data_IF_470997495779
#
_entry.id   IF_470997495779
#
_cell.length_a   1.000
_cell.length_b   1.000
_cell.length_c   1.000
_cell.angle_alpha   90.00
_cell.angle_beta   90.00
_cell.angle_gamma   90.00
#
_symmetry.space_group_name_H-M   'P 1'
#
loop_
_entity.id
_entity.type
_entity.pdbx_description
1 polymer ?
#
# COMPACT_ATOMS: atom_id res chain seq x y z
N UNK A 1 -10.11 -6.79 21.41
CA UNK A 1 -10.69 -8.05 22.67
C UNK A 1 -9.16 -7.56 23.64
N UNK A 2 -9.40 -7.34 24.99
CA UNK A 2 -8.75 -6.91 26.09
C UNK A 2 -8.66 -7.92 26.79
N UNK A 3 -7.74 -7.92 28.09
CA UNK A 3 -7.52 -9.19 28.97
C UNK A 3 -7.71 -7.96 30.32
N UNK A 4 -8.09 -8.85 31.24
CA UNK A 4 -8.56 -8.17 32.78
C UNK A 4 -7.86 -7.42 33.04
N UNK A 5 -6.67 -6.94 32.89
CA UNK A 5 -6.08 -5.45 33.07
C UNK A 5 -6.25 -4.50 32.39
N UNK A 6 -6.80 -4.69 31.25
CA UNK A 6 -7.33 -3.68 29.94
C UNK A 6 -6.04 -3.51 29.07
N UNK A 7 -5.49 -4.58 29.47
CA UNK A 7 -4.13 -4.86 27.67
C UNK A 7 -5.00 -5.01 26.27
N UNK A 8 -4.50 -4.24 25.41
CA UNK A 8 -4.86 -4.83 23.79
C UNK A 8 -4.81 -6.41 23.74
N UNK A 9 -5.26 -7.10 23.61
CA UNK A 9 -4.92 -8.42 23.28
C UNK A 9 -5.26 -8.61 21.53
N UNK A 10 -6.21 -8.28 20.81
CA UNK A 10 -5.95 -8.24 19.36
C UNK A 10 -7.18 -6.83 19.04
N UNK A 11 -7.30 -7.07 17.92
CA UNK A 11 -8.05 -5.96 17.14
C UNK A 11 -8.66 -6.47 15.68
N UNK A 12 -9.79 -6.08 15.16
CA UNK A 12 -10.24 -6.78 13.94
C UNK A 12 -10.34 -4.86 13.52
N UNK A 13 -9.92 -5.37 11.84
CA UNK A 13 -10.77 -4.77 10.49
C UNK A 13 -11.41 -5.00 9.93
N UNK A 14 -12.77 -4.60 10.08
CA UNK A 14 -14.48 -4.48 9.31
C UNK A 14 -13.95 -3.80 8.37
N UNK A 15 -14.34 -4.54 7.19
CA UNK A 15 -14.68 -4.04 6.18
C UNK A 15 -15.52 -3.91 5.53
N UNK A 16 -16.50 -3.40 5.36
CA UNK A 16 -18.14 -3.37 4.55
C UNK A 16 -17.73 -2.50 3.19
N UNK A 17 -17.96 -3.23 2.39
CA UNK A 17 -18.33 -2.64 1.26
C UNK A 17 -19.72 -3.32 0.52
N UNK A 18 -20.21 -2.69 -0.47
CA UNK A 18 -21.04 -2.96 -1.47
C UNK A 18 -21.29 -3.88 -2.53
N UNK A 19 -19.91 -4.49 -2.41
CA UNK A 19 -19.67 -5.59 -3.68
C UNK A 19 -19.19 -7.08 -2.97
N UNK A 20 -20.04 -8.11 -3.36
CA UNK A 20 -19.24 -9.31 -3.97
C UNK A 20 -17.86 -9.81 -4.00
N UNK A 21 -16.99 -9.89 -3.59
CA UNK A 21 -15.59 -10.07 -3.73
C UNK A 21 -15.36 -11.33 -4.14
N UNK A 22 -16.45 -12.38 -4.02
CA UNK A 22 -16.10 -13.87 -4.73
C UNK A 22 -16.71 -13.95 -6.25
N UNK A 23 -17.65 -12.69 -6.79
CA UNK A 23 -18.25 -12.40 -8.07
C UNK A 23 -17.09 -11.42 -9.16
N UNK A 24 -16.50 -10.52 -8.29
CA UNK A 24 -16.10 -9.77 -8.96
C UNK A 24 -14.10 -9.76 -8.44
N UNK A 25 -13.55 -10.83 -9.54
CA UNK A 25 -12.30 -11.59 -9.02
C UNK A 25 -11.66 -11.31 -10.48
N UNK A 26 -10.53 -11.47 -10.70
CA UNK A 26 -9.39 -11.40 -11.64
C UNK A 26 -9.02 -12.52 -11.58
N UNK A 27 -8.41 -13.49 -13.13
CA UNK A 27 -7.56 -14.80 -12.73
C UNK A 27 -6.93 -14.11 -13.37
N UNK A 28 -5.76 -14.34 -13.06
CA UNK A 28 -3.98 -14.26 -13.51
C UNK A 28 -3.03 -15.53 -12.82
N UNK A 29 -2.74 -16.07 -13.84
CA UNK A 29 -1.59 -17.38 -13.27
C UNK A 29 -2.17 -17.84 -12.54
N UNK A 30 -3.36 -18.61 -12.57
CA UNK A 30 -4.04 -19.44 -11.82
C UNK A 30 -4.54 -18.96 -10.05
N UNK A 31 -3.90 -17.72 -10.12
CA UNK A 31 -4.95 -16.94 -8.80
C UNK A 31 -6.07 -16.21 -8.85
N UNK A 32 -6.99 -16.13 -8.14
CA UNK A 32 -8.12 -15.50 -8.16
C UNK A 32 -7.87 -14.11 -7.41
N UNK A 33 -7.56 -12.82 -8.28
CA UNK A 33 -7.64 -11.48 -7.13
C UNK A 33 -9.05 -11.00 -6.88
N UNK A 34 -9.01 -10.42 -5.78
CA UNK A 34 -10.03 -9.11 -5.70
C UNK A 34 -9.53 -8.01 -6.37
N UNK A 35 -10.80 -7.04 -7.72
CA UNK A 35 -10.76 -6.35 -8.16
C UNK A 35 -10.59 -5.87 -7.46
N UNK A 36 -9.98 -5.03 -6.32
CA UNK A 36 -9.70 -3.94 -5.30
C UNK A 36 -8.93 -4.06 -4.66
N UNK A 37 -8.22 -2.93 -4.18
CA UNK A 37 -7.42 -2.60 -3.00
C UNK A 37 -8.10 -3.19 -1.30
N UNK A 38 -7.74 -3.86 -0.68
CA UNK A 38 -7.86 -3.91 0.89
C UNK A 38 -8.37 -2.65 1.35
N UNK A 39 -9.26 -2.71 1.71
CA UNK A 39 -9.89 -1.41 2.49
C UNK A 39 -10.43 -0.01 1.66
N UNK A 40 -10.54 -0.65 -0.05
CA UNK A 40 -11.17 0.45 -0.61
C UNK A 40 -12.72 -0.03 -1.05
N UNK A 41 -12.94 1.44 -1.56
CA UNK A 41 -14.63 1.31 -1.28
C UNK A 41 -15.08 1.07 -2.75
N UNK A 42 -14.02 1.83 -3.70
CA UNK A 42 -14.56 1.86 -5.39
C UNK A 42 -13.49 0.63 -6.32
N UNK A 43 -13.86 0.86 -7.31
CA UNK A 43 -12.74 0.08 -8.15
C UNK A 43 -12.97 0.92 -9.33
N UNK A 44 -12.88 2.40 -9.41
CA UNK A 44 -13.11 2.87 -10.64
C UNK A 44 -11.50 4.48 -10.02
N UNK A 45 -11.62 5.55 -11.36
CA UNK A 45 -10.43 6.41 -11.15
C UNK A 45 -10.94 7.58 -11.90
N UNK A 46 -11.76 7.44 -12.32
CA UNK A 46 -12.86 8.58 -13.40
C UNK A 46 -12.41 10.18 -12.84
N UNK A 47 -13.35 10.34 -11.75
CA UNK A 47 -13.23 11.60 -10.69
C UNK A 47 -12.63 11.18 -9.57
N UNK A 48 -12.49 12.49 -8.80
CA UNK A 48 -11.66 12.26 -7.58
C UNK A 48 -12.43 11.84 -6.35
N UNK A 49 -13.28 11.65 -6.08
CA UNK A 49 -14.17 10.46 -5.45
C UNK A 49 -13.98 9.29 -5.76
N UNK A 50 -13.74 9.13 -6.99
CA UNK A 50 -14.13 7.72 -7.28
C UNK A 50 -12.34 7.03 -7.05
N UNK A 51 -11.24 8.13 -7.06
CA UNK A 51 -9.71 7.58 -6.85
C UNK A 51 -9.66 7.72 -5.38
N UNK A 52 -10.46 8.65 -4.52
CA UNK A 52 -10.29 8.06 -3.14
C UNK A 52 -11.07 7.39 -2.50
N UNK A 53 -11.82 6.28 -3.33
CA UNK A 53 -12.48 5.43 -3.07
C UNK A 53 -11.38 4.02 -3.02
N UNK A 54 -10.96 4.62 -4.57
CA UNK A 54 -9.92 2.96 -4.83
C UNK A 54 -8.84 2.89 -4.27
N UNK A 55 -7.98 3.84 -3.52
CA UNK A 55 -6.54 3.87 -2.93
C UNK A 55 -6.53 2.68 -1.80
N UNK A 56 -7.38 2.71 -1.34
CA UNK A 56 -7.50 1.62 -0.08
C UNK A 56 -6.57 1.74 0.97
N UNK A 57 -6.31 0.89 2.02
CA UNK A 57 -5.84 1.31 3.19
C UNK A 57 -3.98 0.45 2.94
N UNK A 58 -3.34 0.89 4.27
CA UNK A 58 -1.54 0.64 4.27
C UNK A 58 -1.57 -0.20 5.39
N UNK A 59 -0.39 -1.28 4.33
CA UNK A 59 -0.46 -2.18 5.86
C UNK A 59 1.17 -2.23 5.80
N UNK A 60 2.04 -2.41 6.90
CA UNK A 60 3.37 -3.00 7.26
C UNK A 60 3.59 -4.02 6.89
N UNK A 61 4.13 -4.81 6.32
CA UNK A 61 4.53 -6.03 5.94
C UNK A 61 4.50 -6.97 7.50
N UNK A 62 3.75 -7.91 6.85
CA UNK A 62 3.70 -8.75 8.11
C UNK A 62 2.43 -8.19 9.05
N UNK A 63 1.79 -7.25 9.02
CA UNK A 63 1.11 -6.47 10.27
C UNK A 63 -0.25 -6.96 9.38
N UNK A 64 -1.11 -7.13 10.28
CA UNK A 64 -3.04 -7.54 9.96
C UNK A 64 -3.43 -5.97 10.08
N UNK A 65 -3.00 -4.89 10.97
CA UNK A 65 -3.59 -3.65 11.25
C UNK A 65 -3.56 -2.45 10.48
N UNK A 66 -4.83 -1.79 9.80
CA UNK A 66 -4.52 -1.06 8.64
C UNK A 66 -3.80 0.40 9.01
N UNK A 67 -3.18 1.02 7.95
CA UNK A 67 -3.22 2.62 8.12
C UNK A 67 -3.74 3.30 6.87
N UNK A 68 -4.62 4.46 7.65
CA UNK A 68 -4.78 5.53 6.68
C UNK A 68 -4.01 6.11 5.77
N UNK A 69 -4.47 5.38 4.23
CA UNK A 69 -4.06 5.46 2.51
C UNK A 69 -4.28 6.89 2.57
N UNK A 70 -4.24 7.32 1.61
CA UNK A 70 -4.34 9.21 1.09
C UNK A 70 -5.48 9.80 1.55
N UNK A 71 -5.18 10.71 1.92
CA UNK A 71 -6.50 11.41 2.60
C UNK A 71 -7.30 12.60 1.36
N UNK A 72 -6.52 12.61 0.11
CA UNK A 72 -7.31 13.16 -1.07
C UNK A 72 -6.11 12.52 -2.21
N UNK A 73 -6.93 12.27 -3.49
CA UNK A 73 -6.23 12.03 -4.72
C UNK A 73 -4.99 12.77 -4.74
N UNK A 74 -4.86 14.06 -4.11
CA UNK A 74 -3.77 15.15 -4.33
C UNK A 74 -2.97 14.90 -2.95
N UNK A 75 -3.52 14.43 -1.76
CA UNK A 75 -2.79 14.41 -0.47
C UNK A 75 -1.59 13.52 -0.01
N UNK A 76 -0.75 13.84 0.44
CA UNK A 76 0.55 13.01 0.75
C UNK A 76 0.63 12.94 2.73
N UNK A 77 -0.14 13.52 3.07
CA UNK A 77 -0.35 14.11 4.49
C UNK A 77 -1.07 13.36 4.92
N UNK A 78 -0.64 11.94 4.92
CA UNK A 78 -1.61 10.71 5.75
C UNK A 78 -1.10 10.62 7.14
N UNK A 79 -0.43 11.33 7.83
CA UNK A 79 0.37 11.85 9.17
C UNK A 79 -1.23 12.29 9.68
N UNK A 80 -1.96 13.43 8.91
CA UNK A 80 -2.94 14.11 9.45
C UNK A 80 -4.35 13.72 9.30
N UNK A 81 -4.28 12.90 8.16
CA UNK A 81 -6.06 12.11 8.62
C UNK A 81 -6.08 11.84 9.77
N UNK A 82 -7.75 11.74 9.44
CA UNK A 82 -8.43 11.91 10.86
C UNK A 82 -8.45 9.86 11.28
N UNK A 83 -8.43 9.53 12.28
CA UNK A 83 -9.22 8.16 12.54
C UNK A 83 -10.65 8.68 13.85
N UNK A 84 -11.60 7.99 13.79
CA UNK A 84 -12.29 8.15 14.81
C UNK A 84 -12.30 6.63 15.37
N UNK A 85 -12.66 7.01 16.76
CA UNK A 85 -13.14 5.86 17.70
C UNK A 85 -14.37 5.51 17.88
N UNK A 86 -15.09 5.01 18.13
CA UNK A 86 -16.26 4.29 18.37
C UNK A 86 -16.99 5.51 19.30
N UNK A 87 -16.52 6.29 20.15
CA UNK A 87 -17.09 7.40 20.84
C UNK A 87 -17.18 8.75 19.87
N UNK A 88 -17.37 8.59 17.88
CA UNK A 88 -16.38 9.46 17.39
C UNK A 88 -15.50 10.48 17.54
N UNK A 89 -14.96 10.08 18.37
CA UNK A 89 -13.76 11.04 19.13
C UNK A 89 -12.48 10.70 17.96
N UNK A 90 -11.95 12.28 17.63
CA UNK A 90 -10.49 11.82 16.01
C UNK A 90 -9.48 11.41 16.98
N UNK A 91 -8.49 10.17 16.34
CA UNK A 91 -7.12 9.94 16.54
C UNK A 91 -6.74 10.43 15.53
N UNK A 92 -5.67 10.34 16.10
CA UNK A 92 -3.94 10.39 14.94
C UNK A 92 -3.60 8.84 14.95
N UNK A 93 -2.67 8.55 14.13
CA UNK A 93 -1.39 8.04 14.40
C UNK A 93 -0.13 7.98 15.01
N UNK A 94 -0.43 7.15 15.81
CA UNK A 94 1.28 7.37 16.35
C UNK A 94 2.97 7.06 15.78
N UNK A 95 3.35 7.57 15.80
CA UNK A 95 5.04 6.82 15.50
C UNK A 95 6.22 6.40 16.28
N UNK A 96 6.34 5.57 16.31
CA UNK A 96 7.69 4.86 17.71
C UNK A 96 8.84 4.13 16.53
N UNK A 97 9.71 4.19 16.86
CA UNK A 97 11.32 3.84 16.44
C UNK A 97 11.46 2.22 16.87
N UNK A 98 11.24 1.64 16.09
CA UNK A 98 11.71 0.09 15.79
C UNK A 98 12.47 0.10 16.92
N UNK A 99 12.72 -0.47 17.84
CA UNK A 99 13.30 -1.16 19.04
C UNK A 99 13.32 -2.95 19.33
N UNK A 100 14.12 -3.51 20.40
CA UNK A 100 13.94 -4.43 21.46
C UNK A 100 12.73 -5.02 21.78
N UNK A 101 12.26 -3.04 22.08
CA UNK A 101 10.68 -3.48 22.47
C UNK A 101 9.57 -3.44 21.85
N UNK A 102 9.43 -2.15 20.70
CA UNK A 102 8.78 -1.57 19.99
C UNK A 102 8.87 -2.42 18.93
N UNK A 103 9.45 -3.24 18.30
CA UNK A 103 9.87 -3.79 17.06
C UNK A 103 9.60 -5.19 17.42
N UNK A 104 8.58 -5.20 17.56
CA UNK A 104 7.72 -6.53 17.77
C UNK A 104 6.56 -6.99 17.60
N UNK A 105 6.02 -8.23 17.47
CA UNK A 105 4.38 -8.30 16.73
C UNK A 105 3.53 -8.24 18.25
N UNK A 106 3.98 -8.56 19.02
CA UNK A 106 3.16 -8.31 20.79
C UNK A 106 3.48 -6.87 20.24
N UNK A 107 3.92 -5.96 20.78
CA UNK A 107 3.82 -4.62 20.87
C UNK A 107 2.86 -4.09 19.57
N UNK A 108 3.30 -4.57 18.39
CA UNK A 108 2.43 -4.03 17.19
C UNK A 108 0.82 -4.44 17.46
N UNK A 109 0.45 -5.57 17.65
CA UNK A 109 -0.70 -5.99 17.71
C UNK A 109 -1.31 -5.25 18.88
N UNK A 110 -0.80 -5.21 20.57
CA UNK A 110 -1.38 -4.24 21.31
C UNK A 110 -1.50 -2.32 21.03
N UNK A 111 -0.78 -1.95 20.00
CA UNK A 111 -0.40 -0.95 19.14
C UNK A 111 -1.01 -0.84 17.86
N UNK A 112 -2.45 -1.12 17.66
CA UNK A 112 -2.56 -1.26 15.96
C UNK A 112 -2.62 -0.24 15.41
N UNK A 113 -2.96 1.27 15.94
CA UNK A 113 -2.83 2.87 14.87
C UNK A 113 -1.07 2.97 15.02
N UNK A 114 -0.07 2.21 15.82
CA UNK A 114 1.24 2.93 15.95
C UNK A 114 2.07 2.42 14.79
N UNK A 115 2.62 3.31 14.06
CA UNK A 115 3.72 3.03 12.76
C UNK A 115 4.68 2.86 13.68
N UNK A 116 5.12 1.66 13.07
CA UNK A 116 6.63 1.38 14.00
C UNK A 116 7.67 1.71 12.66
N UNK A 117 8.57 3.16 12.95
CA UNK A 117 9.30 3.03 11.97
C UNK A 117 10.90 2.40 12.53
N UNK A 118 11.36 1.87 10.92
CA UNK A 118 12.30 1.53 10.66
C UNK A 118 13.64 1.84 10.09
N UNK A 119 14.33 2.58 11.43
CA UNK A 119 15.71 3.48 11.70
C UNK A 119 16.76 2.75 12.96
N UNK A 120 17.38 3.38 13.00
CA UNK A 120 18.69 3.51 13.56
C UNK A 120 19.32 2.16 12.72
N UNK A 121 19.84 1.03 13.68
CA UNK A 121 20.56 -0.32 13.80
C UNK A 121 19.67 -1.35 12.89
N UNK A 122 18.21 -0.93 13.38
CA UNK A 122 17.81 -2.33 12.57
C UNK A 122 16.92 -1.59 11.20
N UNK A 123 17.89 -0.46 10.53
CA UNK A 123 17.68 -0.39 8.88
C UNK A 123 16.28 0.57 8.96
N UNK A 124 15.85 -0.84 7.47
CA UNK A 124 14.39 -0.27 6.96
C UNK A 124 13.46 -1.57 7.78
N UNK A 125 13.74 -2.13 9.00
CA UNK A 125 12.43 -2.99 9.54
C UNK A 125 12.01 -2.36 10.32
N UNK A 126 10.54 -3.08 10.85
CA UNK A 126 9.71 -2.63 11.98
C UNK A 126 10.03 -3.92 12.88
N UNK A 127 10.42 -4.86 12.37
CA UNK A 127 10.72 -6.09 13.70
C UNK A 127 12.00 -5.60 13.45
N UNK A 128 12.06 -5.86 15.27
CA UNK A 128 13.44 -6.04 15.54
C UNK A 128 14.84 -7.37 15.23
N UNK A 129 13.03 -8.39 15.25
CA UNK A 129 14.53 -9.68 14.97
C UNK A 129 13.67 -9.89 13.81
N UNK A 130 14.56 -10.27 12.84
CA UNK A 130 14.82 -10.42 11.71
C UNK A 130 14.69 -12.08 11.23
N UNK A 131 13.76 -12.56 11.63
CA UNK A 131 13.12 -14.02 12.19
C UNK A 131 12.33 -14.15 11.05
N UNK A 132 11.25 -13.21 10.16
CA UNK A 132 10.25 -13.48 9.31
C UNK A 132 10.37 -13.70 8.11
N UNK A 133 10.19 -15.00 8.08
CA UNK A 133 10.62 -15.47 6.14
C UNK A 133 9.54 -15.31 5.45
N UNK A 134 7.84 -15.17 5.40
CA UNK A 134 6.70 -15.06 5.09
C UNK A 134 6.31 -14.51 5.49
N UNK A 135 4.69 -13.67 4.80
CA UNK A 135 3.45 -13.08 5.53
C UNK A 135 2.90 -14.23 6.48
N UNK A 136 2.63 -14.02 7.55
CA UNK A 136 1.95 -15.18 8.65
C UNK A 136 0.92 -15.40 8.33
N UNK A 137 0.30 -16.30 8.42
CA UNK A 137 -1.31 -16.55 8.07
C UNK A 137 -2.10 -15.87 8.95
N UNK A 138 -1.78 -16.25 10.74
CA UNK A 138 -1.93 -15.42 11.75
C UNK A 138 -2.25 -13.68 12.08
N UNK A 139 -1.09 -12.94 11.59
CA UNK A 139 -1.26 -11.69 10.62
C UNK A 139 -1.71 -11.29 9.52
N UNK A 140 -2.05 -11.90 8.44
CA UNK A 140 -2.70 -12.02 7.24
C UNK A 140 -4.01 -10.80 7.67
N UNK A 141 -3.74 -9.66 6.52
CA UNK A 141 -4.97 -8.83 6.63
C UNK A 141 -6.24 -9.00 5.95
N UNK A 142 -5.99 -10.19 4.91
CA UNK A 142 -7.05 -10.39 3.93
C UNK A 142 -7.98 -11.09 4.58
N UNK A 143 -9.66 -11.18 4.49
CA UNK A 143 -11.07 -11.48 5.13
C UNK A 143 -10.75 -12.96 4.80
N UNK A 144 -11.33 -13.63 5.36
CA UNK A 144 -11.51 -15.51 5.59
C UNK A 144 -11.41 -15.61 4.23
N UNK A 145 -10.75 -16.92 3.98
CA UNK A 145 -10.57 -17.14 2.43
C UNK A 145 -10.11 -16.71 1.49
N UNK A 146 -9.32 -15.49 2.05
CA UNK A 146 -8.50 -14.53 1.05
C UNK A 146 -7.25 -15.01 2.04
N UNK A 147 -6.01 -14.36 1.01
CA UNK A 147 -4.62 -13.91 1.64
C UNK A 147 -3.67 -13.30 0.78
N UNK A 148 -3.23 -12.81 1.30
CA UNK A 148 -2.06 -11.60 0.69
C UNK A 148 -1.22 -12.11 -0.34
N UNK A 149 -1.80 -11.66 -1.51
CA UNK A 149 -1.22 -12.14 -3.08
C UNK A 149 0.19 -12.68 -2.99
N UNK A 150 0.61 -13.30 -3.27
CA UNK A 150 1.91 -13.85 -3.71
C UNK A 150 2.48 -13.41 -4.70
N UNK A 151 3.86 -13.08 -4.89
CA UNK A 151 4.28 -12.56 -5.50
C UNK A 151 4.34 -13.09 -7.98
N UNK A 152 4.38 -14.40 -7.65
CA UNK A 152 4.10 -15.58 -8.90
C UNK A 152 2.32 -15.02 -9.19
N UNK A 153 1.25 -14.33 -8.53
CA UNK A 153 0.07 -14.04 -8.97
C UNK A 153 0.59 -13.05 -9.82
N UNK A 154 1.42 -12.02 -9.71
CA UNK A 154 1.86 -10.99 -10.26
C UNK A 154 3.03 -10.90 -11.52
N UNK A 155 3.82 -12.21 -11.97
CA UNK A 155 4.50 -12.72 -13.01
C UNK A 155 4.00 -12.29 -14.15
N UNK A 156 4.45 -11.53 -15.26
CA UNK A 156 4.12 -11.84 -16.54
C UNK A 156 3.18 -9.87 -17.25
N UNK A 157 2.28 -10.02 -15.64
CA UNK A 157 1.66 -8.84 -15.49
C UNK A 157 2.85 -6.98 -16.68
N UNK A 158 2.00 -6.28 -17.01
CA UNK A 158 2.41 -5.28 -17.93
C UNK A 158 1.22 -4.13 -17.98
N UNK A 159 1.28 -3.17 -18.31
CA UNK A 159 0.66 -1.58 -18.55
C UNK A 159 -0.20 -2.34 -19.58
N UNK A 160 -1.20 -1.88 -19.26
CA UNK A 160 -2.39 -2.22 -20.59
C UNK A 160 -2.23 -0.92 -21.34
N UNK A 161 -1.69 -1.13 -21.91
CA UNK A 161 -1.45 -0.16 -22.96
C UNK A 161 -0.41 0.72 -22.51
N UNK A 162 -0.76 1.82 -23.15
CA UNK A 162 0.47 3.15 -22.50
C UNK A 162 -0.69 4.13 -22.38
N UNK A 163 -0.35 4.56 -21.14
CA UNK A 163 -1.08 5.84 -20.33
C UNK A 163 -0.60 7.20 -21.60
N UNK A 164 -1.28 7.97 -21.58
CA UNK A 164 -1.69 9.11 -22.32
C UNK A 164 -1.20 10.23 -21.11
N UNK A 165 -0.97 11.37 -21.78
CA UNK A 165 -1.21 12.75 -20.71
C UNK A 165 -2.46 13.25 -20.26
N UNK A 166 -3.40 12.45 -21.00
CA UNK A 166 -4.82 13.08 -20.15
C UNK A 166 -4.81 11.96 -19.48
N UNK A 167 -4.09 10.33 -19.08
CA UNK A 167 -4.75 9.30 -18.15
C UNK A 167 -3.82 10.00 -16.87
N UNK A 168 -3.00 10.82 -16.90
CA UNK A 168 -1.39 11.00 -15.69
C UNK A 168 -2.44 11.50 -14.84
N UNK A 169 -3.35 11.81 -14.38
CA UNK A 169 -4.64 12.38 -13.31
C UNK A 169 -5.48 11.68 -12.69
N UNK A 170 -5.41 10.39 -13.79
CA UNK A 170 -5.79 9.18 -13.08
C UNK A 170 -5.60 8.61 -11.99
N UNK A 171 -4.46 8.80 -12.24
CA UNK A 171 -3.65 8.47 -10.67
C UNK A 171 -3.69 6.73 -10.11
N UNK A 172 -3.74 5.95 -11.22
CA UNK A 172 -3.48 4.28 -11.45
C UNK A 172 -3.78 4.03 -12.98
N UNK A 173 -3.68 2.80 -13.44
CA UNK A 173 -3.53 2.06 -14.43
C UNK A 173 -3.87 0.86 -13.97
N UNK A 174 -4.46 0.06 -15.32
CA UNK A 174 -4.88 -1.07 -16.07
C UNK A 174 -3.58 -1.92 -15.95
N UNK A 175 -3.90 -2.84 -15.21
CA UNK A 175 -2.35 -4.18 -15.13
C UNK A 175 -2.90 -4.79 -16.07
N UNK A 176 -2.54 -5.39 -17.03
CA UNK A 176 -2.80 -6.57 -17.87
C UNK A 176 -1.84 -8.29 -17.76
N UNK A 177 -2.20 -9.17 -18.24
CA UNK A 177 -1.57 -10.35 -18.29
C UNK A 177 -1.82 -10.35 -19.97
N UNK A 178 -2.47 -9.98 -20.73
CA UNK A 178 -3.07 -9.84 -21.88
C UNK A 178 -4.05 -10.50 -22.68
N UNK A 179 -4.93 -10.90 -21.62
CA UNK A 179 -6.44 -11.86 -21.68
C UNK A 179 -7.26 -10.96 -21.03
N UNK A 180 -6.84 -10.63 -19.79
CA UNK A 180 -7.76 -10.11 -18.68
C UNK A 180 -6.71 -8.62 -18.37
N UNK A 181 -7.87 -7.66 -17.64
CA UNK A 181 -7.08 -6.63 -16.84
C UNK A 181 -7.87 -6.17 -15.93
N UNK A 182 -7.11 -5.05 -14.79
CA UNK A 182 -7.80 -4.78 -13.55
C UNK A 182 -6.88 -3.84 -13.53
N UNK A 183 -7.89 -2.74 -13.19
CA UNK A 183 -7.78 -1.30 -11.77
C UNK A 183 -6.37 -1.32 -10.99
N UNK A 184 -5.03 -1.22 -10.90
CA UNK A 184 -4.92 -0.65 -9.80
C UNK A 184 -4.03 0.67 -9.59
N UNK A 185 -4.38 1.19 -8.28
CA UNK A 185 -4.68 2.54 -8.07
C UNK A 185 -2.61 2.82 -7.66
N UNK A 186 -2.20 4.21 -8.02
CA UNK A 186 -0.92 4.34 -7.92
C UNK A 186 -0.79 5.23 -6.08
N UNK A 187 -1.46 4.33 -5.42
CA UNK A 187 -1.34 5.25 -4.20
C UNK A 187 -0.63 5.30 -3.55
N UNK A 188 0.89 5.30 -4.15
CA UNK A 188 2.34 5.36 -2.90
C UNK A 188 2.54 4.60 -2.19
N UNK A 189 3.32 5.20 -0.94
CA UNK A 189 3.38 4.54 0.11
C UNK A 189 3.35 5.16 1.52
N UNK A 190 3.38 4.75 2.63
CA UNK A 190 4.20 5.54 3.33
C UNK A 190 5.60 5.06 4.32
N UNK A 191 6.01 6.07 4.11
CA UNK A 191 7.93 5.59 3.95
C UNK A 191 8.24 5.15 5.58
N UNK A 192 9.14 4.32 5.67
CA UNK A 192 9.95 3.43 6.50
C UNK A 192 10.40 4.44 7.41
N UNK A 193 10.87 5.57 7.65
CA UNK A 193 12.00 6.10 8.49
C UNK A 193 10.85 7.12 9.38
N UNK A 194 9.61 7.48 8.68
CA UNK A 194 8.30 8.60 9.23
C UNK A 194 7.34 8.18 8.89
N UNK A 195 6.68 7.54 8.28
CA UNK A 195 5.65 7.12 8.14
C UNK A 195 4.37 8.13 7.19
N UNK A 196 5.28 8.76 6.67
CA UNK A 196 4.24 10.26 5.89
C UNK A 196 4.36 9.15 4.36
N UNK A 197 3.36 9.65 3.60
CA UNK A 197 2.69 9.20 2.27
C UNK A 197 4.08 10.16 1.20
N UNK A 198 4.50 8.96 0.72
CA UNK A 198 5.19 9.17 -0.23
C UNK A 198 5.19 8.78 -1.83
N UNK A 199 4.98 9.49 -3.05
CA UNK A 199 4.74 8.71 -4.52
C UNK A 199 3.37 8.92 -4.47
N UNK A 200 2.67 9.60 -4.42
CA UNK A 200 1.26 10.12 -4.75
C UNK A 200 1.88 11.57 -5.40
N UNK A 201 1.54 11.28 -6.79
CA UNK A 201 1.05 12.62 -7.40
C UNK A 201 0.33 13.63 -6.58
N UNK A 202 1.06 15.00 -6.67
CA UNK A 202 0.69 16.15 -5.98
C UNK A 202 1.16 17.35 -6.67
N UNK A 203 0.43 17.74 -8.05
CA UNK A 203 0.66 18.93 -8.43
C UNK A 203 1.09 20.28 -7.67
N UNK A 204 -0.19 20.06 -6.34
CA UNK A 204 -0.42 21.78 -6.11
C UNK A 204 -0.21 21.85 -4.04
N UNK A 205 0.41 20.46 -3.60
CA UNK A 205 0.82 20.44 -2.37
C UNK A 205 2.59 20.30 -2.12
N UNK A 206 2.71 21.67 -1.88
CA UNK A 206 4.62 21.77 -1.52
C UNK A 206 4.69 21.87 -0.17
N UNK A 207 4.43 20.69 0.83
CA UNK A 207 4.91 21.24 1.72
C UNK A 207 4.93 19.83 2.44
N UNK A 208 5.68 19.72 3.46
CA UNK A 208 6.09 18.17 3.71
C UNK A 208 6.20 16.96 4.08
N UNK A 209 6.08 16.25 2.42
CA UNK A 209 6.31 14.81 2.24
C UNK A 209 7.60 15.09 1.18
N UNK A 210 8.75 14.80 1.41
CA UNK A 210 9.45 14.32 -0.22
C UNK A 210 10.05 16.34 -0.49
N UNK A 211 11.30 16.25 -0.32
CA UNK A 211 12.27 17.01 -0.73
C UNK A 211 11.08 17.64 -2.14
N UNK A 212 10.91 18.42 -2.09
CA UNK A 212 10.55 19.26 -3.28
C UNK A 212 11.49 19.88 -3.68
N UNK A 213 11.10 19.36 -5.49
CA UNK A 213 12.29 19.72 -5.99
C UNK A 213 11.63 20.59 -6.53
N UNK A 214 12.21 22.01 -6.23
CA UNK A 214 12.29 23.52 -6.54
C UNK A 214 11.81 23.58 -8.10
N UNK A 215 11.98 22.75 -8.88
CA UNK A 215 12.19 23.41 -10.08
C UNK A 215 10.89 22.95 -10.86
N UNK A 216 10.15 23.89 -12.00
CA UNK A 216 9.04 23.93 -12.34
C UNK A 216 9.36 22.15 -13.56
N UNK A 217 9.71 22.67 -14.17
CA UNK A 217 10.93 21.42 -14.88
C UNK A 217 10.66 20.12 -14.14
N UNK A 218 10.56 19.30 -12.76
CA UNK A 218 10.54 18.60 -12.19
C UNK A 218 8.89 18.17 -12.06
N UNK A 219 7.77 19.16 -12.40
CA UNK A 219 6.31 19.11 -11.97
C UNK A 219 5.54 17.64 -12.14
N UNK A 220 6.84 16.59 -12.94
CA UNK A 220 6.15 15.60 -13.63
C UNK A 220 6.89 14.38 -12.47
N UNK A 221 6.54 14.20 -11.32
CA UNK A 221 6.64 12.78 -10.47
C UNK A 221 6.58 12.05 -11.12
N UNK A 222 6.88 10.65 -11.21
CA UNK A 222 6.38 9.54 -11.71
C UNK A 222 4.89 8.88 -10.66
N UNK A 223 4.26 8.98 -10.96
CA UNK A 223 3.03 8.16 -9.76
C UNK A 223 3.40 7.09 -9.58
N UNK A 224 3.26 6.18 -8.65
CA UNK A 224 4.27 4.95 -8.25
C UNK A 224 2.80 3.92 -7.45
N UNK A 225 2.58 2.92 -7.79
CA UNK A 225 1.22 1.85 -7.24
C UNK A 225 2.72 0.79 -6.55
N UNK A 226 2.30 0.63 -5.46
CA UNK A 226 3.00 -0.07 -4.70
C UNK A 226 2.06 -1.27 -3.62
N UNK A 227 1.78 -2.73 -3.68
CA UNK A 227 1.56 -3.71 -3.43
C UNK A 227 2.28 -5.19 -2.69
N UNK A 228 2.41 -5.00 -1.54
CA UNK A 228 2.97 -5.94 -1.28
C UNK A 228 2.60 -7.88 -1.42
N UNK A 229 3.75 -8.11 -1.19
CA UNK A 229 3.49 -9.70 -1.52
C UNK A 229 3.52 -10.54 -0.05
N UNK A 230 3.21 -11.44 -0.72
CA UNK A 230 3.14 -12.51 0.74
C UNK A 230 4.73 -12.81 0.92
N UNK A 231 5.63 -12.65 0.59
CA UNK A 231 6.84 -13.46 0.00
C UNK A 231 7.70 -12.24 0.80
N UNK A 232 9.31 -13.03 1.57
CA UNK A 232 9.86 -11.93 2.42
C UNK A 232 10.67 -11.76 1.16
N UNK A 233 11.77 -11.25 1.18
CA UNK A 233 12.95 -11.14 0.34
C UNK A 233 14.37 -11.02 1.34
N UNK A 234 15.54 -10.81 0.74
CA UNK A 234 16.73 -10.18 1.80
C UNK A 234 16.77 -9.64 2.28
N UNK A 235 17.83 -9.27 3.52
CA UNK A 235 17.83 -8.06 4.14
C UNK A 235 16.97 -7.35 5.11
N UNK A 236 16.24 -7.77 5.50
CA UNK A 236 15.05 -7.16 6.06
C UNK A 236 13.91 -6.51 5.13
N UNK A 237 14.06 -6.74 3.95
CA UNK A 237 13.24 -6.44 2.63
C UNK A 237 12.12 -7.57 2.69
N UNK A 238 11.16 -7.00 1.47
CA UNK A 238 10.23 -8.01 1.66
C UNK A 238 10.04 -7.67 -0.12
N UNK A 239 9.13 -8.86 -0.78
CA UNK A 239 8.73 -8.16 -2.16
C UNK A 239 7.45 -7.12 -2.29
N UNK A 240 7.30 -6.51 -3.04
CA UNK A 240 6.14 -5.91 -3.64
C UNK A 240 6.14 -5.62 -5.25
N UNK A 241 5.24 -5.92 -5.85
CA UNK A 241 4.71 -5.80 -6.83
C UNK A 241 5.11 -3.90 -6.82
N UNK A 242 5.54 -3.46 -7.81
CA UNK A 242 5.75 -2.11 -8.52
C UNK A 242 5.62 -1.96 -9.64
N UNK A 243 5.01 -0.97 -10.13
CA UNK A 243 4.84 -0.09 -11.09
C UNK A 243 4.46 1.49 -11.01
N UNK A 244 5.09 1.85 -12.00
CA UNK A 244 4.91 3.60 -12.21
C UNK A 244 4.68 4.08 -13.98
N UNK A 245 4.59 5.47 -13.98
CA UNK A 245 4.40 6.04 -14.98
C UNK A 245 4.80 7.19 -15.17
N UNK A 246 5.60 7.92 -16.07
CA UNK A 246 6.38 9.47 -15.87
C UNK A 246 6.10 9.81 -17.03
N UNK A 247 4.97 10.83 -16.84
CA UNK A 247 4.51 12.10 -18.06
C UNK A 247 6.22 12.68 -18.66
N UNK A 248 7.07 12.94 -17.48
CA UNK A 248 7.95 13.19 -18.08
C UNK A 248 9.11 13.25 -19.01
N UNK A 249 9.29 11.43 -19.00
CA UNK A 249 10.28 10.56 -19.97
C UNK A 249 9.25 10.32 -21.08
N UNK A 250 7.51 10.62 -21.31
CA UNK A 250 6.70 10.71 -22.65
C UNK A 250 7.11 11.65 -23.17
N UNK A 251 6.94 13.07 -22.41
CA UNK A 251 7.74 14.43 -23.16
C UNK A 251 9.06 14.35 -23.46
N UNK A 252 9.94 13.85 -23.23
CA UNK A 252 11.14 13.87 -23.33
C UNK A 252 11.63 13.07 -24.78
N UNK A 253 10.53 12.25 -25.58
CA UNK A 253 10.46 11.24 -26.23
C UNK A 253 11.70 9.92 -26.06
N UNK A 254 11.22 9.29 -24.55
CA UNK A 254 11.70 8.27 -24.23
C UNK A 254 10.49 7.58 -24.68
N UNK A 255 11.10 6.04 -25.10
CA UNK A 255 10.26 5.10 -25.60
C UNK A 255 9.69 4.19 -24.40
N UNK A 256 10.18 4.65 -23.21
CA UNK A 256 9.41 3.85 -21.99
C UNK A 256 9.08 4.93 -20.53
N UNK A 257 7.89 4.97 -21.07
CA UNK A 257 6.66 5.95 -20.15
C UNK A 257 6.46 5.21 -18.62
N UNK A 258 6.30 3.83 -18.91
CA UNK A 258 6.13 2.98 -17.10
C UNK A 258 7.17 1.74 -17.70
N UNK A 259 6.27 0.93 -16.45
CA UNK A 259 7.05 -0.45 -16.04
C UNK A 259 6.22 -1.11 -15.04
N UNK A 260 6.53 -2.34 -15.14
CA UNK A 260 5.66 -3.08 -14.01
C UNK A 260 7.09 -3.98 -13.85
N UNK A 261 6.89 -4.41 -12.22
CA UNK A 261 8.28 -5.41 -11.90
C UNK A 261 7.37 -5.92 -10.56
N UNK A 262 6.73 -7.29 -10.85
CA UNK A 262 6.32 -8.41 -9.94
C UNK A 262 6.84 -8.26 -8.46
N UNK A 263 8.19 -8.02 -8.68
CA UNK A 263 8.75 -8.75 -7.55
C UNK A 263 10.06 -7.35 -6.75
N UNK A 264 10.04 -6.81 -6.50
CA UNK A 264 10.77 -5.41 -6.43
C UNK A 264 11.03 -5.95 -4.70
N UNK A 265 12.28 -5.50 -4.34
CA UNK A 265 12.20 -5.34 -3.08
C UNK A 265 12.40 -3.91 -2.14
N UNK A 266 11.65 -3.83 -1.27
CA UNK A 266 11.20 -3.49 -0.48
C UNK A 266 11.72 -3.40 1.17
N UNK A 267 11.91 -2.06 1.94
CA UNK A 267 11.69 -2.22 2.87
C UNK A 267 10.37 -2.47 3.96
N UNK A 268 10.25 -3.68 4.43
CA UNK A 268 9.54 -3.96 5.82
C UNK A 268 8.72 -3.13 6.36
N UNK A 269 9.62 -1.67 6.54
CA UNK A 269 9.18 -0.83 7.93
C UNK A 269 7.99 0.09 6.57
N UNK A 270 8.03 -0.19 5.38
CA UNK A 270 7.02 0.69 4.88
C UNK A 270 5.73 0.08 5.08
N UNK A 271 4.87 1.38 4.65
CA UNK A 271 3.31 0.61 4.30
C UNK A 271 3.03 1.09 3.38
N UNK A 272 2.44 -0.19 2.63
CA UNK A 272 2.14 -0.18 0.98
C UNK A 272 0.52 -0.81 0.91
N UNK A 273 -0.32 -0.67 -0.06
CA UNK A 273 -1.48 -1.42 -0.36
C UNK A 273 -0.93 -2.95 -0.02
N UNK A 274 -2.37 -3.47 -0.20
CA UNK A 274 -2.60 -5.25 -0.21
C UNK A 274 -3.59 -5.25 -1.26
N UNK A 275 -3.39 -6.69 -2.35
CA UNK A 275 -4.37 -7.08 -2.74
C UNK A 275 -4.41 -8.44 -2.46
N UNK A 276 -5.68 -8.86 -2.13
CA UNK A 276 -5.94 -10.27 -1.82
C UNK A 276 -5.89 -11.15 -2.79
N UNK A 277 -5.46 -12.69 -2.62
CA UNK A 277 -6.03 -13.58 -3.56
C UNK A 277 -6.68 -14.71 -2.67
N UNK A 278 -8.10 -15.39 -3.58
CA UNK A 278 -8.32 -16.28 -2.66
C UNK A 278 -7.87 -17.50 -2.51
N UNK A 279 -7.95 -17.93 -1.31
CA UNK A 279 -6.93 -19.08 -0.89
C UNK A 279 -7.44 -20.50 -1.85
N UNK A 280 -6.73 -21.19 -2.25
CA UNK A 280 -7.06 -22.56 -2.91
C UNK A 280 -7.38 -23.68 -2.34
#
# INVERSE_FOLDING_TARGET
>A
AYDAAGNLLWSWHIWTVPYDPEQDMVEWNDYRLMSRNLGALNNANTTAEERLASYGLFYQWGRKDPFVGPGSYRANNGSSALIYNADGASTKLTFVESSAETGTESYALQHPLCFITGVGSNGYDWLWDDSAVDWSEQNDPCPYGWQVAPAEAFVGLQLDGQPTDADYDLFGWKLTDGATSSLFMAAGRRVYLNGKIQNVYQPAIVSDAVAVRSNPAEEAQPWVGLYWTANAAIDRNSKALYFWYDKKSALEGETKTGGVFPAASYARANGMSVRCVKKQ
#
